data_IF_903109119076
#
_entry.id   IF_903109119076
#
_cell.length_a   1.000
_cell.length_b   1.000
_cell.length_c   1.000
_cell.angle_alpha   90.00
_cell.angle_beta   90.00
_cell.angle_gamma   90.00
#
_symmetry.space_group_name_H-M   'P 1'
#
loop_
_entity.id
_entity.type
_entity.pdbx_description
1 polymer ?
#
# COMPACT_ATOMS: atom_id res chain seq x y z
N UNK A 1 15.84 21.72 4.37
CA UNK A 1 14.81 21.70 3.09
C UNK A 1 14.34 20.04 2.88
N UNK A 2 13.06 19.63 2.94
CA UNK A 2 12.62 18.11 3.30
C UNK A 2 12.65 17.44 1.58
N UNK A 3 13.52 16.27 1.61
CA UNK A 3 13.56 15.16 0.46
C UNK A 3 12.73 14.43 0.52
N UNK A 4 12.06 13.75 -0.94
CA UNK A 4 10.90 12.82 -0.91
C UNK A 4 11.57 12.07 -1.98
N UNK A 5 11.18 11.09 -1.51
CA UNK A 5 10.99 9.55 -3.50
C UNK A 5 10.23 9.24 -3.37
N UNK A 6 10.01 9.14 -5.17
CA UNK A 6 8.81 8.79 -5.33
C UNK A 6 9.09 7.34 -6.05
N UNK A 7 8.93 6.00 -5.92
CA UNK A 7 9.50 5.50 -6.79
C UNK A 7 8.37 4.66 -7.57
N UNK A 8 8.87 4.70 -8.69
CA UNK A 8 7.75 3.49 -9.74
C UNK A 8 9.02 1.95 -10.53
N UNK A 9 8.04 1.11 -9.75
CA UNK A 9 9.04 -0.03 -10.14
C UNK A 9 8.23 -0.84 -11.53
N UNK A 10 8.50 -2.15 -12.17
CA UNK A 10 8.27 -2.66 -12.96
C UNK A 10 7.55 -3.43 -11.81
N UNK A 11 5.93 -3.94 -12.24
CA UNK A 11 5.26 -5.38 -10.99
C UNK A 11 6.07 -6.54 -12.18
N UNK A 12 6.10 -7.41 -10.97
CA UNK A 12 7.20 -8.27 -10.87
C UNK A 12 6.43 -9.63 -10.18
N UNK A 13 6.04 -11.08 -10.64
CA UNK A 13 5.65 -11.91 -9.83
C UNK A 13 6.40 -12.27 -8.87
N UNK A 14 6.34 -12.07 -7.48
CA UNK A 14 6.85 -12.58 -6.37
C UNK A 14 6.22 -13.89 -5.89
N UNK A 15 6.25 -15.07 -5.72
CA UNK A 15 5.58 -16.06 -5.45
C UNK A 15 5.42 -16.36 -3.66
N UNK A 16 6.69 -15.75 -3.53
CA UNK A 16 6.95 -16.02 -1.47
C UNK A 16 6.95 -14.61 -0.74
N UNK A 17 6.39 -14.99 0.60
CA UNK A 17 6.09 -13.57 1.31
C UNK A 17 7.88 -12.85 1.88
N UNK A 18 8.64 -14.18 1.52
CA UNK A 18 9.97 -13.21 1.57
C UNK A 18 10.70 -12.71 0.79
N UNK A 19 10.24 -13.05 -0.44
CA UNK A 19 10.80 -12.58 -1.94
C UNK A 19 10.12 -11.13 -1.72
N UNK A 20 8.85 -10.96 -0.95
CA UNK A 20 7.97 -9.92 -1.49
C UNK A 20 8.57 -8.89 -0.45
N UNK A 21 8.91 -8.85 0.81
CA UNK A 21 9.79 -8.08 2.17
C UNK A 21 10.70 -7.90 1.43
N UNK A 22 11.74 -9.10 0.99
CA UNK A 22 13.23 -8.50 0.74
C UNK A 22 12.91 -7.52 -0.65
N UNK A 23 12.09 -7.22 -1.69
CA UNK A 23 11.89 -6.59 -2.69
C UNK A 23 10.83 -5.25 -1.84
N UNK A 24 10.50 -5.05 -0.64
CA UNK A 24 9.72 -3.73 -0.59
C UNK A 24 10.99 -2.99 0.31
N UNK A 25 11.67 -4.04 1.09
CA UNK A 25 13.26 -3.44 2.14
C UNK A 25 14.17 -2.86 1.34
N UNK A 26 14.40 -3.41 0.38
CA UNK A 26 15.71 -2.97 -0.82
C UNK A 26 15.05 -1.42 -1.19
N UNK A 27 13.88 -1.45 -1.59
CA UNK A 27 12.96 -0.37 -2.27
C UNK A 27 13.46 0.89 -0.75
N UNK A 28 12.93 0.78 -0.01
CA UNK A 28 12.88 1.44 1.51
C UNK A 28 14.12 1.57 1.88
N UNK A 29 15.06 0.58 1.70
CA UNK A 29 16.45 1.17 1.80
C UNK A 29 17.13 2.08 0.95
N UNK A 30 17.30 2.18 -0.02
CA UNK A 30 17.76 2.40 -1.34
C UNK A 30 16.97 4.16 -1.30
N UNK A 31 15.97 4.39 -0.87
CA UNK A 31 15.33 5.82 -0.53
C UNK A 31 16.00 6.30 0.61
N UNK A 32 16.18 5.50 1.41
CA UNK A 32 16.54 6.14 2.72
C UNK A 32 17.93 6.46 2.59
N UNK A 33 19.10 5.55 1.89
CA UNK A 33 20.48 6.13 1.26
C UNK A 33 20.85 7.05 0.79
N UNK A 34 19.31 7.41 -0.15
CA UNK A 34 19.72 8.75 -1.24
C UNK A 34 19.07 9.96 -0.10
N UNK A 35 18.60 9.82 1.19
CA UNK A 35 18.24 10.59 1.98
C UNK A 35 16.94 11.15 2.14
N UNK A 36 15.86 10.17 1.60
CA UNK A 36 14.56 10.36 1.81
C UNK A 36 14.16 10.70 3.24
N UNK A 37 13.34 11.53 3.06
CA UNK A 37 12.40 11.78 4.98
C UNK A 37 10.90 11.29 4.33
N UNK A 38 10.52 11.20 3.11
CA UNK A 38 9.30 10.83 3.08
C UNK A 38 9.35 9.63 1.32
N UNK A 39 8.77 8.79 1.61
CA UNK A 39 8.95 7.74 0.44
C UNK A 39 7.47 7.27 0.20
N UNK A 40 7.25 7.51 -1.40
CA UNK A 40 5.94 7.18 -2.04
C UNK A 40 6.10 5.90 -3.17
N UNK A 41 5.11 4.81 -2.63
CA UNK A 41 4.65 3.71 -3.55
C UNK A 41 3.75 4.25 -4.64
N UNK A 42 3.36 3.37 -6.20
CA UNK A 42 2.29 3.70 -6.84
C UNK A 42 0.44 3.24 -6.06
N UNK A 43 -0.05 3.39 -6.86
CA UNK A 43 -1.22 2.63 -6.47
C UNK A 43 -1.74 1.17 -6.98
N UNK A 44 -2.32 0.88 -5.95
CA UNK A 44 -2.33 -0.71 -6.27
C UNK A 44 -0.72 -1.58 -5.34
N UNK A 45 0.47 -0.72 -5.17
CA UNK A 45 1.24 -2.11 -5.11
C UNK A 45 1.19 -3.06 -4.28
N UNK A 46 0.32 -3.00 -2.99
CA UNK A 46 0.19 -4.65 -2.13
C UNK A 46 -0.48 -5.32 -3.84
N UNK A 47 -0.87 -5.24 -4.64
CA UNK A 47 -1.84 -6.29 -5.84
C UNK A 47 -0.46 -7.22 -6.44
N UNK A 48 1.08 -6.65 -6.16
CA UNK A 48 1.90 -7.57 -6.14
C UNK A 48 1.66 -9.13 -5.30
N UNK A 49 0.98 -8.79 -3.96
CA UNK A 49 1.12 -9.77 -2.83
C UNK A 49 0.03 -11.21 -3.86
N UNK A 50 -0.86 -10.92 -4.91
CA UNK A 50 -1.41 -12.05 -5.56
C UNK A 50 -0.29 -12.68 -5.99
N UNK A 51 0.75 -12.48 -6.31
CA UNK A 51 1.91 -13.28 -6.58
C UNK A 51 2.10 -14.93 -6.15
N UNK A 52 1.49 -15.03 -4.60
CA UNK A 52 1.38 -15.86 -3.74
C UNK A 52 0.38 -16.39 -3.75
N UNK A 53 -0.59 -16.36 -4.37
CA UNK A 53 -1.91 -16.91 -4.68
C UNK A 53 -1.50 -18.01 -5.66
N UNK A 54 -2.53 -19.35 -5.68
CA UNK A 54 -2.38 -20.21 -6.96
C UNK A 54 -2.79 -19.42 -8.14
N UNK A 55 -2.09 -19.82 -8.89
CA UNK A 55 -2.32 -19.30 -10.35
C UNK A 55 -3.35 -19.35 -11.48
N UNK A 56 -4.00 -20.25 -10.61
CA UNK A 56 -6.19 -19.96 -10.94
C UNK A 56 -6.68 -18.61 -10.25
N UNK A 57 -6.15 -18.61 -9.14
CA UNK A 57 -6.41 -17.28 -7.78
C UNK A 57 -6.26 -16.56 -8.61
N UNK A 58 -4.76 -15.96 -8.63
CA UNK A 58 -4.39 -14.90 -9.01
C UNK A 58 -4.54 -14.60 -10.93
N UNK A 59 -5.11 -15.15 -11.72
CA UNK A 59 -5.55 -15.08 -12.87
C UNK A 59 -7.10 -14.49 -12.60
N UNK A 60 -7.55 -14.95 -11.69
CA UNK A 60 -8.66 -14.05 -11.76
C UNK A 60 -9.07 -13.14 -10.74
N UNK A 61 -9.66 -12.04 -11.33
CA UNK A 61 -9.48 -10.58 -10.76
C UNK A 61 -10.55 -10.45 -9.40
N UNK A 62 -11.40 -11.04 -9.30
CA UNK A 62 -12.31 -11.01 -8.30
C UNK A 62 -11.88 -12.08 -7.21
N UNK A 63 -11.49 -12.69 -6.96
CA UNK A 63 -10.84 -14.24 -6.51
C UNK A 63 -9.44 -13.69 -5.84
N UNK A 64 -8.51 -12.98 -6.44
CA UNK A 64 -6.96 -12.68 -6.17
C UNK A 64 -7.52 -11.31 -4.97
N UNK A 65 -8.74 -10.13 -5.14
CA UNK A 65 -9.18 -9.04 -4.64
C UNK A 65 -9.34 -9.95 -3.05
N UNK A 66 -10.39 -11.33 -3.44
CA UNK A 66 -10.81 -11.86 -1.79
C UNK A 66 -9.70 -12.20 -1.16
N UNK A 67 -9.30 -13.26 -1.98
CA UNK A 67 -8.03 -14.21 -1.26
C UNK A 67 -6.65 -13.06 -0.81
N UNK A 68 -6.19 -11.87 -1.17
CA UNK A 68 -5.27 -11.46 -0.51
C UNK A 68 -5.58 -10.93 0.75
N UNK A 69 -6.59 -10.79 0.82
CA UNK A 69 -7.17 -10.21 2.41
C UNK A 69 -6.60 -10.76 3.87
N UNK A 70 -6.11 -11.85 3.26
CA UNK A 70 -5.62 -12.45 4.41
C UNK A 70 -3.71 -11.84 4.85
N UNK A 71 -3.36 -11.45 3.51
CA UNK A 71 -2.05 -10.92 3.18
C UNK A 71 -1.76 -9.95 3.90
N UNK A 72 -2.84 -9.03 4.25
CA UNK A 72 -2.60 -7.34 3.83
C UNK A 72 -2.54 -7.11 5.94
N UNK A 73 -3.21 -7.98 6.50
CA UNK A 73 -2.79 -7.44 8.12
C UNK A 73 -1.05 -7.58 7.82
N UNK A 74 -0.14 -8.78 7.38
CA UNK A 74 1.43 -8.81 7.27
C UNK A 74 1.60 -7.69 6.63
N UNK A 75 1.28 -7.33 5.49
CA UNK A 75 1.86 -6.17 4.65
C UNK A 75 2.01 -4.75 5.31
N UNK A 76 0.72 -4.90 6.43
CA UNK A 76 0.45 -3.50 6.93
C UNK A 76 1.56 -3.30 8.20
N UNK A 77 1.66 -4.54 8.62
CA UNK A 77 3.16 -4.50 9.91
C UNK A 77 4.45 -4.88 9.25
N UNK A 78 4.63 -5.40 8.17
CA UNK A 78 5.89 -5.17 7.46
C UNK A 78 6.41 -3.45 6.87
N UNK A 79 5.02 -3.13 6.33
CA UNK A 79 5.29 -1.58 6.23
C UNK A 79 5.77 -0.69 7.01
N UNK A 80 4.77 -0.97 8.40
CA UNK A 80 5.25 -0.09 9.62
C UNK A 80 6.94 -0.26 10.39
N UNK A 81 6.68 -1.93 10.27
CA UNK A 81 8.15 -2.33 10.57
C UNK A 81 9.32 -1.07 9.38
N UNK A 82 9.23 -1.13 8.58
CA UNK A 82 10.07 -0.19 7.14
C UNK A 82 10.35 0.77 7.61
N UNK A 83 8.92 1.46 8.05
CA UNK A 83 9.17 3.04 8.36
C UNK A 83 9.50 3.31 9.74
N UNK A 84 9.89 2.23 10.69
CA UNK A 84 10.08 2.39 12.14
C UNK A 84 11.71 2.04 12.03
N UNK A 85 11.90 1.52 10.87
CA UNK A 85 13.61 0.91 10.99
C UNK A 85 14.29 1.87 10.36
N UNK A 86 13.68 2.37 9.13
CA UNK A 86 14.72 3.14 8.63
C UNK A 86 14.21 4.55 8.57
N UNK A 87 13.38 5.16 10.11
CA UNK A 87 13.30 6.22 10.33
C UNK A 87 12.57 7.25 9.54
N UNK A 88 11.73 6.91 8.60
CA UNK A 88 10.94 6.99 7.57
C UNK A 88 9.69 7.35 7.37
N UNK A 89 8.99 8.46 7.04
CA UNK A 89 7.52 8.55 6.27
C UNK A 89 7.38 8.06 5.23
N UNK A 90 6.07 6.68 5.20
CA UNK A 90 6.95 5.97 4.32
C UNK A 90 4.66 5.82 3.60
N UNK A 91 4.53 6.12 2.52
CA UNK A 91 3.01 5.58 1.78
C UNK A 91 2.99 4.88 0.97
N UNK A 92 3.39 3.53 1.01
CA UNK A 92 3.54 2.05 0.40
C UNK A 92 2.62 1.48 -0.71
N UNK A 93 2.04 2.81 -1.09
CA UNK A 93 0.69 2.64 -1.88
C UNK A 93 -0.18 1.95 -1.65
N UNK A 94 -1.41 1.55 -2.28
CA UNK A 94 -2.79 1.15 -1.68
C UNK A 94 -2.85 -0.03 -1.98
N UNK A 95 -3.96 -0.58 -1.39
CA UNK A 95 -4.75 -2.24 -1.37
C UNK A 95 -5.93 -2.23 -1.57
N UNK A 96 -6.37 -2.97 -2.08
CA UNK A 96 -8.65 -3.06 -1.91
C UNK A 96 -8.47 -3.83 -0.62
N UNK A 97 -9.19 -2.93 -0.05
CA UNK A 97 -9.65 -3.96 1.65
C UNK A 97 -11.03 -3.42 2.04
N UNK A 98 -11.59 -5.13 2.31
CA UNK A 98 -12.48 -5.31 2.21
C UNK A 98 -12.91 -4.82 4.07
N UNK A 99 -14.14 -4.28 4.26
CA UNK A 99 -15.02 -3.66 5.35
C UNK A 99 -15.87 -4.27 5.70
N UNK A 100 -15.73 -4.21 6.87
CA UNK A 100 -17.44 -4.56 7.90
C UNK A 100 -18.40 -5.00 7.02
N UNK A 101 -18.79 -3.70 5.95
CA UNK A 101 -20.27 -3.78 5.09
C UNK A 101 -20.07 -4.93 4.12
N UNK A 102 -18.76 -5.56 3.88
CA UNK A 102 -18.48 -6.31 2.68
C UNK A 102 -18.00 -5.80 1.66
N UNK A 103 -17.87 -4.43 1.83
CA UNK A 103 -17.14 -3.52 0.48
C UNK A 103 -15.69 -3.64 0.25
N UNK A 104 -15.50 -3.58 -0.75
CA UNK A 104 -13.71 -3.06 -0.84
C UNK A 104 -13.36 -1.47 -1.51
N UNK A 105 -12.72 -0.82 -0.59
CA UNK A 105 -11.86 -0.01 -0.73
C UNK A 105 -10.41 0.38 -0.95
N UNK A 106 -10.43 1.10 -2.17
CA UNK A 106 -9.24 1.15 -2.72
C UNK A 106 -8.28 2.44 -1.13
N UNK A 107 -7.50 1.60 -0.23
CA UNK A 107 -7.00 2.49 1.00
C UNK A 107 -5.46 2.80 0.82
N UNK A 108 -4.75 3.94 0.95
CA UNK A 108 -3.29 3.88 1.18
C UNK A 108 -3.19 4.20 2.36
N UNK A 109 -2.18 4.15 2.90
CA UNK A 109 -1.83 4.23 4.32
C UNK A 109 -0.79 5.11 4.32
N UNK A 110 -0.02 6.01 5.33
CA UNK A 110 0.52 6.64 6.05
C UNK A 110 1.40 6.02 7.23
N UNK A 111 2.77 6.01 7.48
CA UNK A 111 3.22 5.24 8.02
C UNK A 111 4.15 6.31 8.50
N UNK A 112 4.99 6.22 9.92
CA UNK A 112 5.86 7.35 10.64
C UNK A 112 6.72 6.54 11.40
N UNK A 113 8.00 6.84 12.05
CA UNK A 113 8.77 6.38 12.56
C UNK A 113 8.19 5.47 13.92
N UNK A 114 7.18 6.19 14.55
CA UNK A 114 6.40 5.84 15.44
C UNK A 114 4.79 4.64 15.44
N UNK A 115 5.02 4.61 14.21
CA UNK A 115 3.90 3.61 13.81
C UNK A 115 2.71 4.51 12.84
N UNK A 116 1.60 3.61 12.29
CA UNK A 116 0.52 4.58 11.49
C UNK A 116 0.19 5.51 12.03
N UNK A 117 0.21 6.16 11.07
CA UNK A 117 -0.50 7.52 10.97
C UNK A 117 -1.87 7.84 10.60
N UNK A 118 -2.15 7.23 9.41
CA UNK A 118 -3.11 7.17 9.57
C UNK A 118 -3.28 6.53 7.88
N UNK A 119 -5.24 6.53 7.24
CA UNK A 119 -5.15 5.81 5.54
C UNK A 119 -6.09 6.82 5.52
N UNK A 120 -6.17 6.78 3.94
CA UNK A 120 -7.48 7.56 3.05
C UNK A 120 -7.84 6.55 2.34
N UNK A 121 -8.94 6.34 2.07
CA UNK A 121 -9.96 5.74 1.15
C UNK A 121 -10.09 6.47 0.01
N UNK A 122 -10.22 5.81 -1.44
CA UNK A 122 -10.34 6.57 -2.57
C UNK A 122 -11.72 7.42 -2.51
N UNK A 123 -11.93 8.14 -2.89
CA UNK A 123 -13.45 8.82 -2.98
C UNK A 123 -13.69 8.89 -4.05
N UNK A 124 -13.25 8.60 -5.14
CA UNK A 124 -14.19 8.72 -7.11
C UNK A 124 -13.19 7.55 -7.46
N UNK A 125 -14.23 6.68 -7.57
CA UNK A 125 -13.82 5.50 -8.36
C UNK A 125 -13.69 5.64 -10.15
N UNK A 126 -12.98 5.04 -10.31
CA UNK A 126 -12.80 4.95 -12.04
C UNK A 126 -13.78 4.25 -12.70
N UNK A 127 -13.89 4.11 -13.96
CA UNK A 127 -15.05 3.30 -14.37
C UNK A 127 -15.13 1.74 -14.14
N UNK A 128 -13.65 1.32 -14.54
CA UNK A 128 -12.65 -0.16 -14.41
C UNK A 128 -12.89 -0.19 -12.90
N UNK A 129 -12.65 0.59 -11.76
CA UNK A 129 -12.99 0.12 -10.60
C UNK A 129 -14.12 -0.23 -10.18
N UNK A 130 -15.22 0.59 -10.43
CA UNK A 130 -16.25 0.54 -10.23
C UNK A 130 -17.14 -0.69 -10.71
N UNK A 131 -17.19 -0.66 -12.53
CA UNK A 131 -17.56 -1.58 -13.43
C UNK A 131 -17.17 -3.14 -13.67
N UNK A 132 -15.91 -2.88 -12.96
CA UNK A 132 -15.20 -4.08 -12.88
C UNK A 132 -14.61 -5.09 -12.12
N UNK A 133 -14.14 -3.69 -11.55
CA UNK A 133 -13.28 -4.69 -9.75
C UNK A 133 -14.11 -4.56 -8.28
N UNK A 134 -15.28 -3.65 -8.95
CA UNK A 134 -16.29 -3.86 -7.67
C UNK A 134 -15.56 -3.01 -6.63
N UNK A 135 -14.85 -2.23 -6.66
CA UNK A 135 -14.50 -1.14 -5.66
C UNK A 135 -15.16 -0.15 -5.50
N UNK A 136 -15.69 0.36 -4.24
CA UNK A 136 -16.44 1.45 -3.41
C UNK A 136 -15.49 2.66 -2.94
N UNK A 137 -16.10 3.56 -2.93
CA UNK A 137 -15.79 5.05 -2.51
C UNK A 137 -15.69 4.88 -0.67
N UNK A 138 -14.95 5.34 -0.43
CA UNK A 138 -14.25 5.93 1.32
C UNK A 138 -15.71 6.74 1.48
N UNK A 139 -15.96 6.87 2.79
CA UNK A 139 -17.59 7.44 3.23
C UNK A 139 -17.01 8.29 4.25
N UNK A 140 -15.82 8.41 4.83
CA UNK A 140 -15.67 8.89 5.90
C UNK A 140 -14.84 10.28 5.10
N UNK A 141 -14.53 10.82 4.13
CA UNK A 141 -14.16 12.38 3.52
C UNK A 141 -12.73 11.98 3.09
N UNK A 142 -12.13 13.28 2.96
CA UNK A 142 -11.02 13.61 2.99
C UNK A 142 -10.05 13.67 4.16
N UNK A 143 -8.84 13.12 4.56
CA UNK A 143 -8.46 13.44 5.53
C UNK A 143 -7.04 14.54 4.88
N UNK A 144 -6.63 15.11 5.44
CA UNK A 144 -5.00 15.63 6.05
C UNK A 144 -4.57 14.87 7.27
N UNK A 145 -3.15 14.90 7.17
CA UNK A 145 -2.07 13.85 8.31
C UNK A 145 -0.99 14.89 8.66
N UNK A 146 -1.22 15.64 10.25
CA UNK A 146 0.00 15.78 10.49
C UNK A 146 1.06 15.20 10.74
N UNK A 147 2.31 15.26 10.12
CA UNK A 147 3.88 15.09 9.73
C UNK A 147 5.33 15.65 10.25
N UNK A 148 6.18 15.10 11.03
CA UNK A 148 7.25 16.08 11.11
C UNK A 148 8.07 16.96 10.41
N UNK A 149 7.08 16.73 8.80
CA UNK A 149 7.40 17.21 7.29
C UNK A 149 6.58 18.24 6.81
N UNK A 150 5.76 18.20 7.81
CA UNK A 150 4.04 19.09 7.21
C UNK A 150 3.02 18.55 7.45
N UNK A 151 1.72 18.80 6.74
CA UNK A 151 0.78 18.54 6.79
C UNK A 151 0.21 18.06 5.39
N UNK A 152 0.43 16.28 5.27
CA UNK A 152 0.14 15.70 3.57
C UNK A 152 -1.64 15.40 3.71
N UNK A 153 -1.63 15.10 2.72
CA UNK A 153 -2.84 14.71 2.01
C UNK A 153 -2.76 14.43 0.58
#
# INVERSE_FOLDING_TARGET
>A
MTKLAASQYAIELIETWEGYAAHLSAIVREAKEKGAELLLLPEYSAMMLTGQLPPDARSDLHRSIEEIQALIPSWVELCEELARQHQILFQPGSAPVKDKDGKFRNRAWLFGPNGLIGYQDKQIMTRFEREQWNIHAGIEGLRAFETPIGRLG
#
